data_IF_781539261719
#
_entry.id   IF_781539261719
#
_cell.length_a   1.000
_cell.length_b   1.000
_cell.length_c   1.000
_cell.angle_alpha   90.00
_cell.angle_beta   90.00
_cell.angle_gamma   90.00
#
_symmetry.space_group_name_H-M   'P 1'
#
loop_
_entity.id
_entity.type
_entity.pdbx_description
1 polymer ?
#
# COMPACT_ATOMS: atom_id res chain seq x y z
N UNK A 1 -1.25 23.31 -19.08
CA UNK A 1 -1.26 21.94 -18.98
C UNK A 1 -2.92 22.24 -18.88
N UNK A 2 -3.70 21.36 -19.49
CA UNK A 2 -5.31 21.29 -19.22
C UNK A 2 -5.53 20.90 -17.83
N UNK A 3 -6.60 21.35 -16.77
CA UNK A 3 -7.12 20.90 -15.59
C UNK A 3 -8.16 20.08 -15.94
N UNK A 4 -8.71 18.91 -15.34
CA UNK A 4 -9.39 17.80 -14.94
C UNK A 4 -9.95 17.72 -13.65
N UNK A 5 -11.75 18.09 -13.44
CA UNK A 5 -12.18 17.65 -12.75
C UNK A 5 -11.73 16.25 -12.20
N UNK A 6 -12.46 15.88 -10.75
CA UNK A 6 -11.72 14.59 -10.05
C UNK A 6 -13.17 13.70 -11.35
N UNK A 7 -14.06 13.80 -11.16
CA UNK A 7 -14.74 12.80 -12.14
C UNK A 7 -14.17 12.81 -13.32
N UNK A 8 -14.03 13.53 -14.15
CA UNK A 8 -13.24 13.44 -15.32
C UNK A 8 -11.82 12.81 -15.28
N UNK A 9 -10.87 12.93 -14.25
CA UNK A 9 -9.98 12.29 -14.35
C UNK A 9 -9.84 10.92 -14.15
N UNK A 10 -11.24 10.47 -13.03
CA UNK A 10 -11.33 8.92 -12.50
C UNK A 10 -12.02 8.68 -14.08
N UNK A 11 -12.82 9.07 -14.55
CA UNK A 11 -13.88 8.32 -16.09
C UNK A 11 -12.61 8.36 -16.95
N UNK A 12 -11.05 9.34 -17.16
CA UNK A 12 -9.97 8.76 -18.17
C UNK A 12 -9.84 7.61 -17.51
N UNK A 13 -9.21 7.48 -16.61
CA UNK A 13 -8.08 6.36 -15.54
C UNK A 13 -9.15 5.23 -16.13
N UNK A 14 -10.42 4.90 -15.67
CA UNK A 14 -10.77 4.12 -15.87
C UNK A 14 -11.05 3.47 -17.03
N UNK A 15 -11.22 4.19 -18.05
CA UNK A 15 -11.61 4.09 -19.60
C UNK A 15 -10.29 3.65 -19.85
N UNK A 16 -8.86 4.43 -19.23
CA UNK A 16 -7.76 3.84 -19.85
C UNK A 16 -7.40 2.14 -19.34
N UNK A 17 -7.40 1.83 -18.33
CA UNK A 17 -7.39 1.19 -17.92
C UNK A 17 -8.44 -0.14 -18.52
N UNK A 18 -9.35 0.08 -18.50
CA UNK A 18 -10.22 -1.10 -19.50
C UNK A 18 -9.62 -0.82 -21.03
N UNK A 19 -9.32 -0.15 -21.34
CA UNK A 19 -8.53 -0.39 -22.90
C UNK A 19 -7.65 -1.06 -22.58
N UNK A 20 -6.47 -1.22 -20.92
CA UNK A 20 -5.69 -1.89 -20.88
C UNK A 20 -5.63 -3.24 -20.61
N UNK A 21 -7.09 -3.76 -20.67
CA UNK A 21 -7.61 -5.58 -20.54
C UNK A 21 -8.02 -5.63 -19.20
N UNK A 22 -8.46 -4.81 -18.60
CA UNK A 22 -9.19 -4.81 -17.15
C UNK A 22 -10.59 -4.73 -17.64
N UNK A 23 -11.42 -5.20 -16.29
CA UNK A 23 -12.46 -5.20 -16.14
C UNK A 23 -13.01 -4.28 -15.65
N UNK A 24 -14.71 -4.09 -15.52
CA UNK A 24 -15.10 -2.57 -15.39
C UNK A 24 -14.87 -2.43 -13.41
N UNK A 25 -15.09 -3.44 -12.71
CA UNK A 25 -14.13 -3.57 -11.73
C UNK A 25 -13.18 -3.17 -10.74
N UNK A 26 -12.71 -3.97 -11.43
CA UNK A 26 -10.95 -3.87 -11.60
C UNK A 26 -10.50 -2.39 -11.83
N UNK A 27 -11.23 -1.75 -13.45
CA UNK A 27 -11.11 -0.17 -13.83
C UNK A 27 -11.44 0.75 -12.78
N UNK A 28 -12.28 0.36 -12.07
CA UNK A 28 -12.84 1.06 -11.46
C UNK A 28 -12.71 1.88 -10.16
N UNK A 29 -11.84 0.52 -9.28
CA UNK A 29 -11.24 0.49 -8.18
C UNK A 29 -10.27 0.59 -8.19
N UNK A 30 -9.22 0.61 -9.20
CA UNK A 30 -7.78 1.24 -9.17
C UNK A 30 -7.70 2.73 -9.87
N UNK A 31 -8.62 2.95 -10.35
CA UNK A 31 -8.72 4.38 -10.91
C UNK A 31 -9.43 5.23 -9.63
N UNK A 32 -10.13 4.47 -9.01
CA UNK A 32 -10.73 5.47 -8.17
C UNK A 32 -9.61 5.82 -6.86
N UNK A 33 -8.26 4.64 -6.66
CA UNK A 33 -7.29 5.08 -5.69
C UNK A 33 -6.84 6.06 -6.56
N UNK A 34 -5.93 5.86 -7.53
CA UNK A 34 -4.95 6.63 -8.28
C UNK A 34 -5.32 8.04 -8.61
N UNK A 35 -7.15 8.61 -8.46
CA UNK A 35 -7.66 9.62 -8.85
C UNK A 35 -7.23 10.30 -7.34
N UNK A 36 -7.85 9.93 -6.48
CA UNK A 36 -7.41 9.80 -5.08
C UNK A 36 -6.07 10.81 -4.84
N UNK A 37 -5.18 9.86 -5.37
CA UNK A 37 -3.83 10.01 -5.01
C UNK A 37 -2.70 11.47 -5.77
N UNK A 38 -3.76 11.86 -6.96
CA UNK A 38 -3.66 12.97 -7.81
C UNK A 38 -4.30 13.81 -6.74
N UNK A 39 -5.18 14.03 -7.06
CA UNK A 39 -6.33 14.92 -6.16
C UNK A 39 -5.25 15.68 -5.05
N UNK A 40 -5.06 14.50 -4.34
CA UNK A 40 -4.31 14.86 -2.69
C UNK A 40 -2.40 15.18 -3.17
N UNK A 41 -2.59 15.37 -4.25
CA UNK A 41 -0.65 15.81 -4.56
C UNK A 41 0.23 14.55 -4.34
N UNK A 42 0.24 13.38 -3.77
CA UNK A 42 0.45 12.36 -3.91
C UNK A 42 0.95 11.82 -5.03
N UNK A 43 1.98 12.50 -5.48
CA UNK A 43 2.33 12.43 -7.01
C UNK A 43 2.96 10.98 -7.15
N UNK A 44 4.07 10.33 -6.37
CA UNK A 44 4.55 9.08 -6.40
C UNK A 44 3.42 7.73 -6.21
N UNK A 45 2.11 7.93 -6.02
CA UNK A 45 0.85 6.74 -5.80
C UNK A 45 -0.57 7.20 -6.78
N UNK A 46 -0.41 8.31 -7.42
CA UNK A 46 -0.77 9.03 -8.44
C UNK A 46 -1.05 8.96 -9.92
N UNK A 47 -0.89 9.33 -10.69
CA UNK A 47 -1.47 9.07 -12.39
C UNK A 47 -0.05 8.57 -12.78
N UNK A 48 0.99 8.52 -12.13
CA UNK A 48 2.27 8.15 -12.26
C UNK A 48 2.55 5.96 -12.47
N UNK A 49 1.70 5.63 -11.79
CA UNK A 49 1.37 4.66 -11.68
C UNK A 49 0.59 3.65 -12.71
N UNK A 50 0.45 4.55 -13.43
CA UNK A 50 -0.81 3.94 -13.89
C UNK A 50 0.05 3.07 -15.39
N UNK A 51 1.33 3.83 -15.74
CA UNK A 51 2.31 3.15 -16.99
C UNK A 51 2.96 1.88 -16.34
N UNK A 52 3.18 1.39 -14.95
CA UNK A 52 3.32 0.84 -14.34
C UNK A 52 2.02 -0.58 -14.14
N UNK A 53 1.30 0.04 -13.71
CA UNK A 53 0.35 -1.27 -13.99
C UNK A 53 -0.42 -2.05 -15.15
N UNK A 54 -0.64 -0.99 -16.28
CA UNK A 54 -0.19 -1.85 -17.71
C UNK A 54 0.63 -2.23 -18.09
N UNK A 55 1.73 -2.20 -17.75
CA UNK A 55 2.91 -2.76 -18.07
C UNK A 55 2.89 -4.52 -17.33
N UNK A 56 2.64 -4.60 -16.20
CA UNK A 56 2.18 -5.72 -15.44
C UNK A 56 1.07 -6.60 -15.92
N UNK A 57 0.31 -5.71 -16.47
CA UNK A 57 -0.71 -6.15 -17.09
C UNK A 57 -0.88 -7.17 -18.82
N UNK A 58 0.32 -6.17 -19.29
CA UNK A 58 0.87 -6.60 -20.56
C UNK A 58 1.93 -8.09 -20.61
N UNK A 59 2.81 -8.23 -19.58
CA UNK A 59 3.75 -9.24 -18.82
C UNK A 59 2.57 -10.27 -18.49
N UNK A 60 1.55 -10.29 -18.16
CA UNK A 60 0.72 -11.57 -17.53
C UNK A 60 1.08 -11.47 -15.99
N UNK A 61 1.24 -10.54 -15.53
CA UNK A 61 1.38 -10.58 -13.72
C UNK A 61 -0.16 -11.06 -13.16
N UNK A 62 -0.86 -10.69 -13.85
CA UNK A 62 -2.23 -10.34 -13.45
C UNK A 62 -3.51 -10.21 -14.50
N UNK A 63 -4.11 -10.96 -14.35
CA UNK A 63 -5.29 -11.00 -15.76
C UNK A 63 -6.19 -9.79 -15.72
N UNK A 64 -6.60 -9.30 -14.73
CA UNK A 64 -7.27 -7.90 -14.61
C UNK A 64 -8.53 -7.98 -15.06
N UNK A 65 -9.08 -9.25 -14.36
CA UNK A 65 -10.63 -9.70 -14.18
C UNK A 65 -11.07 -10.61 -13.41
N UNK A 66 -9.95 -10.94 -12.91
CA UNK A 66 -10.16 -12.16 -12.03
C UNK A 66 -10.90 -12.00 -10.66
N UNK A 67 -12.23 -12.03 -9.68
CA UNK A 67 -12.83 -11.61 -8.69
C UNK A 67 -12.52 -12.22 -7.19
N UNK A 68 -12.30 -11.24 -6.29
CA UNK A 68 -11.81 -11.62 -4.94
C UNK A 68 -12.54 -12.72 -4.49
N UNK A 69 -11.64 -14.10 -3.77
CA UNK A 69 -12.67 -14.71 -3.08
C UNK A 69 -12.91 -14.31 -1.48
N UNK A 70 -13.73 -14.20 -0.69
CA UNK A 70 -14.24 -13.44 0.62
C UNK A 70 -14.64 -14.59 1.33
N UNK A 71 -13.71 -15.03 2.49
CA UNK A 71 -13.96 -16.00 3.58
C UNK A 71 -14.13 -14.65 4.81
N UNK A 72 -15.47 -14.93 5.45
CA UNK A 72 -16.14 -14.10 6.54
C UNK A 72 -16.71 -14.69 7.13
N UNK A 73 -16.43 -15.97 7.64
CA UNK A 73 -17.40 -16.39 8.94
C UNK A 73 -17.93 -15.37 10.19
N UNK A 74 -18.95 -15.23 10.26
CA UNK A 74 -19.61 -14.42 10.91
C UNK A 74 -18.89 -15.00 12.53
N UNK A 75 -18.54 -15.59 13.34
CA UNK A 75 -18.21 -15.95 14.88
C UNK A 75 -16.93 -15.08 14.61
N UNK A 76 -16.13 -15.11 13.16
CA UNK A 76 -14.33 -14.84 13.71
C UNK A 76 -14.43 -13.30 13.46
N UNK A 77 -13.57 -12.92 14.19
CA UNK A 77 -12.94 -11.23 13.72
C UNK A 77 -12.12 -11.09 13.10
N UNK A 78 -11.62 -12.36 12.21
CA UNK A 78 -10.88 -12.33 11.14
C UNK A 78 -11.65 -12.56 9.92
N UNK A 79 -11.52 -11.40 8.57
CA UNK A 79 -11.88 -11.41 7.37
C UNK A 79 -10.25 -12.10 6.40
N UNK A 80 -11.22 -12.75 5.35
CA UNK A 80 -9.71 -12.98 4.71
C UNK A 80 -10.03 -12.89 3.05
N UNK A 81 -9.21 -12.51 2.30
CA UNK A 81 -9.96 -12.09 0.86
C UNK A 81 -8.58 -12.78 0.09
N UNK A 82 -8.68 -13.66 -1.09
CA UNK A 82 -7.73 -13.68 -1.73
C UNK A 82 -8.42 -12.96 -3.13
N UNK A 83 -6.86 -12.27 -3.43
CA UNK A 83 -6.87 -11.23 -4.67
C UNK A 83 -6.57 -11.88 -5.83
N UNK A 84 -6.19 -13.35 -5.92
CA UNK A 84 -6.15 -14.35 -7.16
C UNK A 84 -4.83 -14.24 -8.42
N UNK A 85 -4.31 -12.67 -7.59
CA UNK A 85 -2.90 -12.41 -8.46
C UNK A 85 -2.95 -11.17 -8.99
N UNK A 86 -4.60 -10.32 -8.76
CA UNK A 86 -5.05 -8.97 -9.08
C UNK A 86 -4.16 -7.78 -8.22
N UNK A 87 -4.28 -6.52 -8.69
CA UNK A 87 -4.38 -5.72 -7.50
C UNK A 87 -5.26 -5.94 -6.53
N UNK A 88 -4.80 -5.10 -5.05
CA UNK A 88 -5.67 -4.92 -4.15
C UNK A 88 -6.88 -4.18 -4.06
N UNK A 89 -6.80 -2.95 -4.89
CA UNK A 89 -8.06 -1.81 -4.47
C UNK A 89 -9.53 -2.60 -4.67
N UNK A 90 -9.70 -3.61 -6.02
CA UNK A 90 -10.94 -4.67 -5.92
C UNK A 90 -11.31 -5.37 -4.76
N UNK A 91 -10.39 -5.70 -4.35
CA UNK A 91 -10.20 -6.70 -2.83
C UNK A 91 -10.50 -6.49 -1.66
N UNK A 92 -9.71 -5.03 -2.03
CA UNK A 92 -10.14 -4.01 -0.58
C UNK A 92 -11.69 -3.64 -0.64
N UNK A 93 -11.85 -3.06 -1.60
CA UNK A 93 -13.43 -2.07 -1.70
C UNK A 93 -14.54 -2.39 -1.60
N UNK A 94 -14.38 -4.45 -1.39
CA UNK A 94 -15.62 -5.34 -1.46
C UNK A 94 -14.75 -5.55 0.31
N UNK A 95 -13.94 -5.54 0.67
CA UNK A 95 -13.49 -6.29 2.10
C UNK A 95 -13.85 -5.25 3.43
N UNK A 96 -13.52 -3.87 3.11
CA UNK A 96 -13.49 -2.63 3.65
C UNK A 96 -15.19 -2.69 4.34
N UNK A 97 -16.20 -2.94 3.66
CA UNK A 97 -17.65 -2.42 4.63
C UNK A 97 -17.90 -3.73 5.39
N UNK A 98 -17.44 -5.28 5.11
CA UNK A 98 -17.47 -6.28 5.79
C UNK A 98 -16.43 -6.45 7.42
N UNK A 99 -15.35 -5.68 6.77
CA UNK A 99 -14.47 -5.28 8.00
C UNK A 99 -15.14 -4.47 9.35
N UNK A 100 -15.24 -2.85 8.78
CA UNK A 100 -16.43 -2.28 9.66
C UNK A 100 -17.02 -2.89 10.56
N UNK A 101 -18.40 -4.12 9.78
CA UNK A 101 -19.59 -4.29 10.16
C UNK A 101 -18.69 -5.20 11.21
N UNK A 102 -17.44 -5.90 11.15
CA UNK A 102 -16.82 -7.63 11.73
C UNK A 102 -16.84 -6.55 13.16
N UNK A 103 -15.95 -5.21 13.08
CA UNK A 103 -15.40 -4.07 13.84
C UNK A 103 -16.11 -3.71 15.34
N UNK A 104 -17.40 -3.16 14.59
CA UNK A 104 -18.80 -2.81 15.19
C UNK A 104 -19.36 -4.22 15.91
N UNK A 105 -19.33 -5.40 15.15
CA UNK A 105 -19.42 -6.92 16.05
C UNK A 105 -18.83 -7.05 16.87
N UNK A 106 -17.49 -7.45 17.13
CA UNK A 106 -16.44 -7.68 17.69
C UNK A 106 -15.08 -7.05 18.26
N UNK A 107 -15.34 -5.69 18.48
CA UNK A 107 -15.07 -4.03 18.80
C UNK A 107 -13.63 -4.50 18.25
N UNK A 108 -13.00 -5.22 17.87
CA UNK A 108 -11.89 -5.53 16.91
C UNK A 108 -12.23 -6.27 15.65
N UNK A 109 -11.33 -6.27 14.62
CA UNK A 109 -11.34 -7.25 13.75
C UNK A 109 -10.19 -6.74 12.49
N UNK A 110 -10.06 -7.81 12.12
CA UNK A 110 -8.79 -7.91 11.25
C UNK A 110 -9.58 -8.26 9.34
N UNK A 111 -8.32 -8.08 8.29
CA UNK A 111 -8.82 -8.26 6.84
C UNK A 111 -6.87 -8.83 6.79
N UNK A 112 -7.14 -9.72 6.08
CA UNK A 112 -5.92 -9.93 5.71
C UNK A 112 -6.25 -10.11 3.74
N UNK A 113 -5.30 -9.25 3.20
CA UNK A 113 -5.96 -9.67 1.25
C UNK A 113 -4.25 -10.09 0.95
N UNK A 114 -4.82 -11.36 0.47
CA UNK A 114 -3.53 -12.26 0.27
C UNK A 114 -4.00 -12.71 -1.45
N UNK A 115 -2.65 -12.95 -1.70
CA UNK A 115 -1.99 -12.81 -3.55
C UNK A 115 -2.05 -11.79 -4.12
N UNK A 116 -2.10 -10.88 -4.02
CA UNK A 116 -2.28 -9.04 -4.87
C UNK A 116 -0.86 -8.60 -4.95
N UNK A 117 -1.05 -7.47 -5.96
CA UNK A 117 -0.48 -6.51 -6.18
C UNK A 117 -0.61 -5.64 -5.55
N UNK A 118 0.27 -4.78 -4.90
CA UNK A 118 -0.08 -3.41 -4.27
C UNK A 118 0.89 -2.64 -5.08
N UNK A 119 0.55 -1.73 -5.10
CA UNK A 119 1.09 0.02 -5.60
C UNK A 119 0.41 1.20 -5.15
N UNK A 120 -0.87 0.86 -4.06
CA UNK A 120 -1.93 2.06 -3.71
C UNK A 120 -1.37 2.53 -2.51
N UNK A 121 -0.77 4.00 -2.22
CA UNK A 121 -0.64 4.22 -0.79
C UNK A 121 -1.70 4.11 0.07
N UNK A 122 -1.61 4.01 1.46
CA UNK A 122 -2.21 3.48 2.08
C UNK A 122 -3.49 4.10 2.80
N UNK A 123 -2.98 5.68 2.82
CA UNK A 123 -4.06 6.36 3.51
C UNK A 123 -5.19 7.03 2.75
N UNK A 124 -5.78 5.91 1.70
CA UNK A 124 -6.73 6.20 0.79
C UNK A 124 -7.79 5.10 1.35
N UNK A 125 -7.25 4.06 2.14
CA UNK A 125 -7.82 3.14 2.34
C UNK A 125 -8.20 2.93 4.24
N UNK A 126 -7.44 3.37 4.66
CA UNK A 126 -7.52 3.41 6.17
C UNK A 126 -8.61 4.66 6.48
N UNK A 127 -8.67 5.71 5.25
CA UNK A 127 -9.81 7.05 5.30
C UNK A 127 -11.13 6.60 4.80
N UNK A 128 -11.00 5.40 4.17
CA UNK A 128 -12.44 4.83 3.80
C UNK A 128 -12.61 3.83 4.81
N UNK A 129 -12.20 3.42 5.56
CA UNK A 129 -12.35 2.76 7.22
C UNK A 129 -12.66 3.38 7.94
N UNK A 130 -12.22 4.75 8.27
CA UNK A 130 -12.69 5.83 8.72
C UNK A 130 -14.04 6.87 8.06
N UNK A 131 -14.09 6.54 7.59
CA UNK A 131 -15.44 7.40 6.52
C UNK A 131 -16.28 6.03 7.37
N UNK A 132 -16.05 4.53 6.60
CA UNK A 132 -17.59 3.46 7.68
C UNK A 132 -17.32 3.72 9.47
N UNK A 133 -16.48 4.61 9.69
CA UNK A 133 -17.08 5.21 11.05
C UNK A 133 -16.39 4.32 12.33
N UNK A 134 -15.20 3.37 11.71
CA UNK A 134 -14.19 2.77 12.91
C UNK A 134 -12.89 3.54 12.40
N UNK A 135 -12.14 3.58 13.51
CA UNK A 135 -10.36 3.49 13.45
C UNK A 135 -9.82 2.37 12.97
N UNK A 136 -8.80 2.75 12.24
CA UNK A 136 -8.47 1.74 11.11
C UNK A 136 -6.44 1.94 11.46
N UNK A 137 -6.08 0.81 11.25
CA UNK A 137 -4.36 0.80 10.63
C UNK A 137 -4.60 -0.21 9.24
N UNK A 138 -3.35 0.49 8.50
CA UNK A 138 -2.83 -0.85 7.48
C UNK A 138 -1.60 -0.78 7.33
N UNK A 139 -1.17 -1.98 6.94
CA UNK A 139 0.34 -1.57 6.80
C UNK A 139 0.46 -2.99 5.65
N UNK A 140 1.68 -3.45 5.01
CA UNK A 140 1.94 -4.14 3.82
C UNK A 140 3.25 -3.99 3.75
N UNK A 141 3.71 -5.50 3.30
CA UNK A 141 5.71 -5.26 2.60
C UNK A 141 5.48 -4.14 1.04
N UNK A 142 6.82 -4.62 0.86
CA UNK A 142 6.94 -4.64 -0.72
C UNK A 142 7.58 -4.92 -1.39
N UNK A 143 8.04 -4.79 -2.38
CA UNK A 143 9.82 -5.29 -3.06
C UNK A 143 11.50 -5.14 -1.72
N UNK A 144 12.28 -5.83 -1.52
CA UNK A 144 12.91 -5.78 -1.02
C UNK A 144 13.87 -4.61 -1.64
N UNK A 145 14.18 -3.54 -0.59
CA UNK A 145 14.75 -2.19 -1.42
C UNK A 145 15.41 -1.23 -0.11
N UNK A 146 15.33 -1.91 1.34
CA UNK A 146 15.46 -0.92 2.54
C UNK A 146 16.88 -2.13 3.16
N UNK A 147 17.77 -1.43 3.42
CA UNK A 147 19.27 -2.22 4.13
C UNK A 147 18.60 -2.24 5.58
N UNK A 148 18.01 -3.31 6.57
CA UNK A 148 17.92 -3.15 8.07
C UNK A 148 18.94 -2.41 8.52
N UNK A 149 18.73 -1.87 9.85
CA UNK A 149 19.94 -1.14 10.71
C UNK A 149 20.95 -1.91 11.38
N UNK A 150 22.28 -1.43 10.89
CA UNK A 150 22.94 -1.80 10.61
C UNK A 150 23.95 -3.56 9.91
N UNK A 151 22.95 -3.38 8.61
CA UNK A 151 23.01 -4.01 7.59
C UNK A 151 23.65 -2.82 6.16
N UNK A 152 23.90 -3.62 4.88
CA UNK A 152 24.29 -2.94 3.61
C UNK A 152 23.77 -3.66 2.62
N UNK A 153 22.61 -4.31 2.59
CA UNK A 153 21.94 -5.06 1.50
C UNK A 153 20.68 -4.75 1.65
N UNK A 154 19.66 -4.59 0.45
CA UNK A 154 18.36 -4.52 0.71
C UNK A 154 18.11 -5.88 1.39
N UNK A 155 16.91 -6.07 1.95
CA UNK A 155 15.90 -6.99 2.77
C UNK A 155 14.46 -6.73 3.10
N UNK A 156 14.48 -5.73 3.24
CA UNK A 156 13.50 -5.21 4.04
C UNK A 156 12.36 -4.77 2.62
N UNK A 157 11.31 -4.33 3.00
CA UNK A 157 10.66 -3.46 1.60
C UNK A 157 10.56 -2.01 2.68
N UNK A 158 9.74 -1.17 1.54
CA UNK A 158 9.41 0.19 1.89
C UNK A 158 8.35 0.06 3.25
N UNK A 159 7.85 -1.00 3.49
CA UNK A 159 6.67 -1.28 4.44
C UNK A 159 6.27 -0.38 5.44
N UNK A 160 4.90 0.40 4.48
CA UNK A 160 4.15 1.63 4.80
C UNK A 160 3.16 0.78 5.87
N UNK A 161 2.86 1.83 7.14
CA UNK A 161 1.86 2.03 7.87
C UNK A 161 1.23 3.21 8.02
N UNK A 162 -0.26 3.13 7.86
CA UNK A 162 -1.15 3.95 7.99
C UNK A 162 -1.82 3.59 9.33
N UNK A 163 -2.81 4.87 9.88
CA UNK A 163 -3.49 5.00 10.48
C UNK A 163 -4.63 5.97 10.20
N UNK A 164 -5.92 5.72 10.78
CA UNK A 164 -6.81 6.49 10.72
C UNK A 164 -7.73 6.78 12.19
N UNK A 165 -7.97 7.96 12.60
CA UNK A 165 -9.24 7.81 13.52
C UNK A 165 -10.15 8.31 13.51
N UNK A 166 -11.73 8.04 13.19
CA UNK A 166 -12.91 8.70 12.83
C UNK A 166 -12.98 9.89 13.75
N UNK A 167 -13.23 10.75 13.54
CA UNK A 167 -13.75 12.34 14.26
C UNK A 167 -15.25 12.79 14.09
N UNK A 168 -15.99 11.62 14.49
CA UNK A 168 -17.33 11.86 14.15
C UNK A 168 -17.90 13.06 12.58
N UNK A 169 -18.46 13.76 12.81
CA UNK A 169 -18.66 14.70 11.06
C UNK A 169 -17.76 15.41 10.76
N UNK A 170 -16.27 15.52 11.50
CA UNK A 170 -15.08 15.82 11.39
C UNK A 170 -14.21 15.56 10.08
N UNK A 171 -13.57 16.10 9.75
CA UNK A 171 -12.11 15.25 8.52
C UNK A 171 -11.47 13.82 9.75
N UNK A 172 -11.21 12.67 9.74
CA UNK A 172 -10.54 11.97 10.39
C UNK A 172 -9.00 12.55 10.12
N UNK A 173 -8.62 12.11 11.46
CA UNK A 173 -7.05 12.16 11.79
C UNK A 173 -6.47 11.03 10.85
N UNK A 174 -5.72 11.06 9.78
CA UNK A 174 -4.60 10.07 9.08
C UNK A 174 -3.26 10.60 8.91
N UNK A 175 -3.04 9.38 9.06
CA UNK A 175 -1.29 9.49 8.83
C UNK A 175 -0.84 8.37 7.79
N UNK A 176 -0.17 8.26 7.18
CA UNK A 176 0.65 6.76 5.94
C UNK A 176 1.54 7.64 5.61
N UNK A 177 2.96 6.92 6.52
CA UNK A 177 4.21 6.69 5.85
C UNK A 177 4.98 5.55 5.52
N UNK A 178 6.13 5.17 4.81
CA UNK A 178 6.68 4.45 5.05
C UNK A 178 7.89 4.57 5.78
N UNK A 179 8.21 3.18 6.53
CA UNK A 179 9.17 2.76 7.00
C UNK A 179 10.76 3.19 6.92
N UNK A 180 10.66 2.93 5.45
CA UNK A 180 12.03 3.99 4.91
C UNK A 180 12.12 5.37 5.38
N UNK A 181 13.39 6.07 4.88
CA UNK A 181 13.54 7.38 5.20
C UNK A 181 12.60 8.44 4.06
N UNK A 182 12.66 7.49 2.87
CA UNK A 182 11.82 8.13 1.50
C UNK A 182 11.27 7.03 1.33
N UNK A 183 10.03 7.22 0.59
CA UNK A 183 9.50 6.40 -0.44
C UNK A 183 10.34 6.00 -1.86
N UNK A 184 10.82 4.62 -2.38
CA UNK A 184 11.61 4.25 -3.39
C UNK A 184 10.69 5.09 -4.86
N UNK A 185 10.02 5.57 -4.70
CA UNK A 185 9.49 7.08 -6.22
C UNK A 185 9.79 8.11 -6.06
N UNK A 186 10.23 8.67 -4.54
CA UNK A 186 10.88 9.86 -5.08
C UNK A 186 12.13 9.97 -5.28
N UNK A 187 12.59 8.75 -5.15
CA UNK A 187 14.35 8.48 -5.62
C UNK A 187 14.10 8.69 -7.37
N UNK A 188 12.90 7.67 -7.76
CA UNK A 188 12.79 7.89 -9.34
C UNK A 188 12.63 8.81 -9.47
N UNK A 189 11.70 9.86 -9.00
CA UNK A 189 11.39 11.18 -9.22
C UNK A 189 12.79 12.23 -9.23
N UNK A 190 13.63 12.06 -8.58
CA UNK A 190 15.14 12.85 -8.44
C UNK A 190 15.65 12.21 -9.73
N UNK A 191 15.66 10.96 -9.72
CA UNK A 191 16.93 10.62 -10.99
C UNK A 191 16.10 11.13 -12.16
N UNK A 192 15.06 11.06 -12.61
CA UNK A 192 13.98 11.78 -13.55
C UNK A 192 14.63 13.29 -13.98
N UNK A 193 14.55 13.92 -12.48
CA UNK A 193 15.01 15.46 -12.59
C UNK A 193 16.23 15.32 -12.59
N UNK A 194 16.97 14.41 -13.16
CA UNK A 194 18.64 14.88 -12.61
C UNK A 194 18.49 15.80 -11.22
N UNK A 195 18.16 15.62 -10.37
CA UNK A 195 18.64 16.27 -8.67
C UNK A 195 19.49 15.01 -8.26
N UNK A 196 19.77 15.52 -7.16
CA UNK A 196 20.71 14.84 -6.13
C UNK A 196 19.59 14.04 -4.87
N UNK A 197 19.64 13.23 -4.40
CA UNK A 197 19.15 13.34 -2.98
C UNK A 197 20.17 13.70 -1.92
N UNK A 198 19.62 14.24 -1.22
CA UNK A 198 19.35 14.21 0.35
C UNK A 198 20.30 13.47 1.05
N UNK A 199 21.51 13.71 2.14
CA UNK A 199 21.93 12.82 2.52
C UNK A 199 21.17 12.01 3.35
N UNK A 200 21.44 10.92 3.94
CA UNK A 200 21.52 9.89 4.68
C UNK A 200 19.99 9.28 3.52
N UNK A 201 19.30 9.32 2.91
CA UNK A 201 18.49 8.72 2.04
C UNK A 201 18.88 7.23 1.60
N UNK A 202 19.79 6.78 1.71
CA UNK A 202 20.67 5.79 0.95
C UNK A 202 21.89 5.32 0.92
N UNK A 203 22.29 4.07 0.31
CA UNK A 203 23.73 3.64 0.30
C UNK A 203 23.70 3.05 -1.25
N UNK A 204 24.66 3.08 -1.93
CA UNK A 204 25.27 2.25 -2.88
C UNK A 204 25.45 0.72 -2.56
N UNK A 205 25.44 0.11 -3.85
CA UNK A 205 25.36 -0.94 -3.67
C UNK A 205 27.02 -1.67 -3.01
N UNK A 206 27.86 -0.77 -2.81
CA UNK A 206 29.02 -1.60 -1.90
C UNK A 206 28.67 -1.22 -0.50
N UNK A 207 27.75 -0.55 0.12
CA UNK A 207 27.20 -0.18 1.31
C UNK A 207 27.83 1.26 1.15
N UNK A 208 28.38 2.33 0.89
CA UNK A 208 28.88 3.33 0.75
C UNK A 208 27.47 4.39 0.82
N UNK A 209 27.45 5.37 1.73
CA UNK A 209 26.52 6.77 1.78
C UNK A 209 26.18 7.32 0.01
N UNK A 210 25.14 7.43 -0.45
CA UNK A 210 25.37 8.33 -1.70
C UNK A 210 23.90 9.00 -1.64
N UNK A 211 24.38 9.88 -2.64
CA UNK A 211 23.42 11.15 -2.91
C UNK A 211 23.31 11.09 -4.66
N UNK A 212 23.41 10.11 -5.33
CA UNK A 212 23.41 9.58 -6.72
C UNK A 212 21.95 8.63 -6.88
N UNK A 213 20.94 9.18 -7.39
CA UNK A 213 19.80 8.83 -7.29
C UNK A 213 19.89 7.13 -7.82
N UNK A 214 20.97 7.02 -8.92
CA UNK A 214 20.93 5.75 -9.64
C UNK A 214 21.56 5.10 -8.95
N UNK A 215 22.83 4.89 -8.23
CA UNK A 215 23.65 4.53 -7.32
C UNK A 215 22.36 3.73 -6.16
N UNK A 216 21.88 4.61 -5.62
CA UNK A 216 20.90 4.24 -4.56
C UNK A 216 19.77 3.35 -4.71
N UNK A 217 18.90 3.95 -6.14
CA UNK A 217 18.51 2.76 -6.81
C UNK A 217 18.90 1.23 -6.55
N UNK A 218 20.23 1.04 -6.82
CA UNK A 218 21.40 -0.33 -7.42
C UNK A 218 21.80 -0.66 -6.05
N UNK A 219 21.38 -0.12 -4.65
CA UNK A 219 21.80 -0.15 -3.48
C UNK A 219 20.73 -0.15 -3.17
N UNK A 220 20.55 0.19 -2.02
CA UNK A 220 19.42 0.20 -1.03
C UNK A 220 19.24 1.97 0.10
N UNK A 221 17.92 1.65 -0.13
CA UNK A 221 17.32 2.61 0.91
C UNK A 221 17.62 2.90 2.37
N UNK A 222 17.70 3.37 3.20
CA UNK A 222 17.43 3.40 4.84
C UNK A 222 16.66 3.68 5.62
N UNK A 223 16.18 3.11 6.87
CA UNK A 223 15.12 3.17 7.48
C UNK A 223 15.19 4.61 7.96
N UNK A 224 13.81 4.93 8.57
CA UNK A 224 13.95 6.09 8.90
C UNK A 224 13.93 6.08 10.63
N UNK A 225 14.56 7.09 11.35
CA UNK A 225 14.86 7.13 12.67
C UNK A 225 15.92 5.90 13.21
N UNK A 226 16.42 5.13 12.07
CA UNK A 226 17.89 4.44 12.02
C UNK A 226 16.84 3.16 12.86
N UNK A 227 17.87 2.39 13.59
CA UNK A 227 16.93 0.84 14.67
C UNK A 227 15.93 0.76 14.60
N UNK A 228 15.21 2.25 15.31
CA UNK A 228 13.76 2.38 15.37
C UNK A 228 12.65 2.26 14.07
N UNK A 229 13.04 2.44 13.08
CA UNK A 229 12.35 2.32 11.31
C UNK A 229 12.40 0.54 10.86
N UNK A 230 13.68 0.82 11.29
CA UNK A 230 13.95 -1.01 11.02
C UNK A 230 12.97 -2.19 11.44
N UNK A 231 13.24 -1.39 12.69
CA UNK A 231 12.17 -2.69 14.05
C UNK A 231 10.88 -2.33 13.23
N UNK A 232 10.55 -1.26 13.04
CA UNK A 232 8.87 -0.88 12.88
C UNK A 232 8.93 -1.68 11.59
N UNK A 233 9.29 -1.46 10.24
CA UNK A 233 9.30 -2.32 9.13
C UNK A 233 9.69 -3.55 8.95
N UNK A 234 10.44 -4.35 10.21
CA UNK A 234 10.88 -5.56 10.25
C UNK A 234 9.10 -6.31 11.20
N UNK A 235 8.83 -5.61 11.66
CA UNK A 235 6.86 -5.81 12.59
C UNK A 235 6.29 -6.04 10.90
N UNK A 236 6.32 -5.15 10.46
CA UNK A 236 5.40 -5.43 9.03
C UNK A 236 5.73 -6.33 8.58
N UNK A 237 6.78 -6.67 8.02
CA UNK A 237 7.18 -8.18 7.33
C UNK A 237 6.27 -9.55 7.95
N UNK A 238 6.36 -9.42 9.23
CA UNK A 238 6.02 -10.69 9.95
C UNK A 238 4.27 -9.99 10.38
N UNK A 239 3.95 -8.53 10.22
CA UNK A 239 2.32 -8.98 10.29
C UNK A 239 1.79 -9.03 9.04
N UNK A 240 2.33 -8.61 7.92
CA UNK A 240 1.97 -8.41 6.90
C UNK A 240 2.40 -9.42 5.74
N UNK A 241 3.25 -9.92 6.15
CA UNK A 241 3.27 -11.35 5.49
C UNK A 241 3.44 -12.58 6.07
N UNK A 242 4.24 -12.86 7.38
CA UNK A 242 4.53 -14.32 7.36
C UNK A 242 3.01 -14.79 8.47
N UNK A 243 2.63 -14.17 9.23
CA UNK A 243 1.37 -14.18 9.82
C UNK A 243 -0.29 -14.32 8.94
N UNK A 244 0.24 -13.63 8.07
CA UNK A 244 -1.22 -13.69 7.08
C UNK A 244 -0.68 -14.67 5.86
N UNK A 245 0.60 -15.56 6.06
CA UNK A 245 0.69 -16.25 5.25
C UNK A 245 0.90 -16.05 3.60
N UNK A 246 1.52 -14.96 3.70
CA UNK A 246 2.10 -14.58 1.96
C UNK A 246 3.62 -13.45 2.04
N UNK A 247 4.01 -13.30 0.56
CA UNK A 247 5.20 -13.04 0.93
C UNK A 247 6.05 -11.92 1.21
N UNK A 248 7.13 -12.10 1.68
CA UNK A 248 8.28 -11.47 2.54
C UNK A 248 8.81 -10.25 1.06
N UNK A 249 9.10 -8.83 1.48
CA UNK A 249 9.54 -8.25 0.51
C UNK A 249 10.72 -9.00 -0.06
N UNK A 250 11.77 -9.73 0.36
CA UNK A 250 12.81 -10.37 -0.26
C UNK A 250 12.13 -11.37 -1.27
N UNK A 251 11.00 -12.01 -1.08
CA UNK A 251 9.93 -13.31 -2.31
C UNK A 251 9.01 -12.58 -2.92
N UNK A 252 8.49 -11.19 -2.53
CA UNK A 252 8.21 -10.49 -3.41
C UNK A 252 8.99 -10.05 -4.20
N UNK A 253 10.45 -9.75 -4.41
CA UNK A 253 11.11 -9.47 -5.01
C UNK A 253 11.59 -10.19 -6.38
N UNK A 254 12.20 -11.35 -6.08
CA UNK A 254 12.01 -12.87 -7.07
C UNK A 254 10.69 -13.29 -7.57
N UNK A 255 9.31 -12.83 -6.83
CA UNK A 255 8.16 -13.09 -7.68
C UNK A 255 7.91 -11.90 -8.72
N UNK A 256 8.15 -10.69 -8.26
CA UNK A 256 7.79 -9.70 -8.93
C UNK A 256 7.95 -8.87 -10.54
N UNK A 257 9.21 -9.74 -10.92
CA UNK A 257 10.17 -9.33 -12.28
C UNK A 257 10.44 -8.42 -11.92
N UNK A 258 10.52 -7.03 -11.20
CA UNK A 258 10.99 -5.92 -10.87
C UNK A 258 9.82 -4.64 -11.44
N UNK A 259 8.42 -5.25 -11.45
CA UNK A 259 7.55 -4.67 -12.27
C UNK A 259 6.50 -4.07 -11.08
N UNK A 260 5.49 -5.10 -10.00
CA UNK A 260 4.57 -4.67 -8.88
C UNK A 260 4.89 -5.75 -8.09
N UNK A 261 5.07 -5.13 -6.44
CA UNK A 261 5.22 -6.24 -5.50
C UNK A 261 3.97 -7.22 -5.49
N UNK A 262 4.10 -8.22 -5.01
CA UNK A 262 3.60 -9.43 -4.85
C UNK A 262 3.40 -9.96 -3.68
N UNK A 263 2.75 -9.28 -2.62
CA UNK A 263 2.82 -9.69 -1.41
C UNK A 263 0.96 -9.77 -0.90
N UNK A 264 0.89 -9.41 0.50
CA UNK A 264 -0.73 -9.50 1.15
C UNK A 264 -0.66 -7.96 1.66
N UNK A 265 -1.98 -7.44 2.13
CA UNK A 265 -2.00 -6.43 2.80
C UNK A 265 -2.78 -6.71 4.22
N UNK A 266 -2.22 -6.15 5.46
CA UNK A 266 -3.27 -6.42 6.58
C UNK A 266 -3.92 -5.09 7.02
N UNK A 267 -4.86 -5.29 7.14
CA UNK A 267 -5.80 -4.06 8.07
C UNK A 267 -6.30 -4.35 8.81
N UNK A 268 -6.26 -3.76 10.63
CA UNK A 268 -7.04 -3.80 11.28
C UNK A 268 -8.07 -2.94 11.25
N UNK A 269 -9.26 -2.71 12.16
CA UNK A 269 -10.28 -2.06 12.30
C UNK A 269 -10.65 -2.23 13.61
N UNK A 270 -11.11 -1.08 14.37
CA UNK A 270 -10.92 -0.60 15.79
C UNK A 270 -12.96 -0.50 15.70
N UNK A 271 -13.54 -0.90 16.43
CA UNK A 271 -14.77 0.23 16.71
C UNK A 271 -14.73 0.92 17.98
N UNK A 272 -14.60 2.48 17.83
CA UNK A 272 -13.81 3.59 18.84
C UNK A 272 -15.20 3.50 19.88
N UNK A 273 -16.43 2.62 19.65
CA UNK A 273 -17.46 3.08 21.16
C UNK A 273 -17.30 1.52 21.17
N UNK A 274 -16.60 0.49 21.07
CA UNK A 274 -16.52 -0.75 21.62
C UNK A 274 -15.16 -0.33 23.02
N UNK A 275 -14.38 0.33 22.71
CA UNK A 275 -12.91 0.71 23.27
C UNK A 275 -13.55 1.97 24.29
N UNK A 276 -14.32 2.64 23.78
CA UNK A 276 -15.12 4.09 24.86
C UNK A 276 -15.33 3.42 26.63
N UNK A 277 -14.86 4.13 27.63
CA UNK A 277 -15.48 3.51 28.92
C UNK A 277 -17.02 3.84 28.86
N UNK A 278 -17.53 2.32 28.83
CA UNK A 278 -18.82 2.38 29.44
C UNK A 278 -19.06 3.34 30.92
N UNK A 279 -18.33 3.45 31.25
CA UNK A 279 -18.48 3.96 33.09
C UNK A 279 -17.93 4.76 33.10
N UNK A 280 -19.19 5.81 33.32
CA UNK A 280 -19.14 7.65 33.78
C UNK A 280 -20.78 7.71 34.49
#
# INVERSE_FOLDING_TARGET
MPHLTYPELHALLAATLRAGGYNEAHAAAIAEVLARAERDQCRSHGIYRLTGILKSRRAGQNHGAREPTIDNPPERAILKIDAHGEFSPLAFSRGAPLLAEKARRHGIAAMAINHCLHLSALWPEVETLAGLGVGALAMCPSSAYVAPSGGNAPLLGTNPLAFAWPNGDAPPYIYDFATSVVARGEIELHRLDGKPLPDGWGIDADGAPSRDPAAVLAGALLPFGGHKGSAISTMIEILAAVWIGDHLSSESSEADGGLAPNHGTLHIALDPAAFAATDR
#
